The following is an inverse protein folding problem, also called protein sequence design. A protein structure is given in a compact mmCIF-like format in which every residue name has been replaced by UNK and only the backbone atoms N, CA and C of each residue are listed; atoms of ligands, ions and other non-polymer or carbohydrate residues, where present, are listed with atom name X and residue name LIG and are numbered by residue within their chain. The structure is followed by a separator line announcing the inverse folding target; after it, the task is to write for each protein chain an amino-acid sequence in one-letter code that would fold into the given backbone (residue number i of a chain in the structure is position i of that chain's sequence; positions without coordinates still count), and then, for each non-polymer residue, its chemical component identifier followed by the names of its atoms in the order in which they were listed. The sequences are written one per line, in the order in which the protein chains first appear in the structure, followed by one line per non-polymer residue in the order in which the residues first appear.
data_IF_740745437330
#
_entry.id   IF_740745437330
#
_cell.length_a   1.000
_cell.length_b   1.000
_cell.length_c   1.000
_cell.angle_alpha   90.00
_cell.angle_beta   90.00
_cell.angle_gamma   90.00
#
_symmetry.space_group_name_H-M   'P 1'
#
loop_
_entity.id
_entity.type
_entity.pdbx_description
1 polymer ?
#
# COMPACT_ATOMS: atom_id res chain seq x y z
N UNK A 1 -30.48 58.91 -32.70
CA UNK A 1 -29.49 58.42 -32.26
C UNK A 1 -30.01 57.16 -30.47
N UNK A 2 -30.76 56.61 -30.82
CA UNK A 2 -32.13 55.14 -30.02
C UNK A 2 -31.25 54.53 -29.56
N UNK A 3 -30.44 54.98 -28.33
CA UNK A 3 -30.62 53.80 -27.11
C UNK A 3 -30.38 52.27 -27.58
N UNK A 4 -29.47 51.85 -27.15
CA UNK A 4 -29.03 50.66 -27.71
C UNK A 4 -29.31 49.51 -26.26
N UNK A 5 -29.17 50.11 -24.86
CA UNK A 5 -29.28 49.85 -23.36
C UNK A 5 -30.74 49.57 -23.21
N UNK A 6 -31.82 49.19 -24.37
CA UNK A 6 -32.69 48.58 -23.85
C UNK A 6 -32.95 46.94 -23.67
N UNK A 7 -32.28 46.21 -24.76
CA UNK A 7 -31.40 45.08 -25.29
C UNK A 7 -31.84 44.36 -23.60
N UNK A 8 -30.72 44.46 -22.71
CA UNK A 8 -30.40 43.73 -21.39
C UNK A 8 -31.26 43.67 -20.46
N UNK A 9 -32.35 44.07 -20.62
CA UNK A 9 -33.85 44.15 -19.35
C UNK A 9 -34.31 42.62 -19.21
N UNK A 10 -33.95 41.64 -20.35
CA UNK A 10 -34.33 40.09 -20.28
C UNK A 10 -34.15 39.15 -19.58
N UNK A 11 -32.79 39.37 -18.72
CA UNK A 11 -31.77 38.42 -18.06
C UNK A 11 -32.28 38.83 -16.79
N UNK A 12 -33.36 38.29 -16.18
CA UNK A 12 -33.64 38.59 -14.75
C UNK A 12 -32.56 38.30 -13.94
N UNK A 13 -31.85 38.54 -13.08
CA UNK A 13 -30.85 37.77 -12.36
C UNK A 13 -31.17 37.13 -11.31
N UNK A 14 -32.27 36.69 -10.86
CA UNK A 14 -32.73 35.44 -10.46
C UNK A 14 -32.58 34.20 -11.11
N UNK A 15 -32.84 34.34 -12.94
CA UNK A 15 -32.88 33.11 -13.97
C UNK A 15 -31.18 32.98 -14.17
N UNK A 16 -30.37 33.92 -14.08
CA UNK A 16 -29.53 33.39 -13.84
C UNK A 16 -28.66 32.87 -12.96
N UNK A 17 -28.68 33.11 -11.52
CA UNK A 17 -28.46 32.83 -10.66
C UNK A 17 -28.51 30.89 -10.51
N UNK A 18 -30.34 30.61 -10.96
CA UNK A 18 -30.68 29.23 -11.06
C UNK A 18 -29.72 28.87 -11.98
N UNK A 19 -29.88 29.22 -13.26
CA UNK A 19 -28.57 28.68 -13.97
C UNK A 19 -27.76 28.25 -13.92
N UNK A 20 -26.84 29.26 -12.71
CA UNK A 20 -25.44 28.68 -12.39
C UNK A 20 -25.46 27.02 -11.79
N UNK A 21 -26.48 27.47 -10.69
CA UNK A 21 -26.55 26.17 -9.26
C UNK A 21 -27.32 24.95 -9.99
N UNK A 22 -28.06 24.84 -11.46
CA UNK A 22 -28.30 23.86 -12.10
C UNK A 22 -26.85 23.49 -12.62
N UNK A 23 -26.66 24.27 -13.01
CA UNK A 23 -25.16 24.04 -14.15
C UNK A 23 -23.82 23.34 -13.14
N UNK A 24 -23.85 23.94 -12.05
CA UNK A 24 -22.76 23.49 -10.95
C UNK A 24 -23.27 22.16 -10.67
N UNK A 25 -24.48 21.57 -10.36
CA UNK A 25 -24.90 20.30 -9.80
C UNK A 25 -24.80 19.26 -10.96
N UNK A 26 -25.35 19.28 -11.95
CA UNK A 26 -25.26 18.74 -13.28
C UNK A 26 -24.01 18.19 -13.39
N UNK A 27 -22.24 19.66 -13.39
CA UNK A 27 -21.58 19.13 -13.36
C UNK A 27 -20.93 18.53 -12.34
N UNK A 28 -21.30 18.30 -11.27
CA UNK A 28 -20.92 17.39 -10.30
C UNK A 28 -21.71 15.97 -10.16
N UNK A 29 -22.78 15.94 -10.62
CA UNK A 29 -23.66 14.32 -10.95
C UNK A 29 -22.65 13.93 -12.12
N UNK A 30 -21.86 14.94 -13.08
CA UNK A 30 -21.46 13.97 -14.23
C UNK A 30 -20.13 13.49 -13.91
N UNK A 31 -19.13 14.32 -12.81
CA UNK A 31 -18.07 13.89 -12.45
C UNK A 31 -18.43 12.45 -11.37
N UNK A 32 -19.31 12.36 -11.09
CA UNK A 32 -19.66 11.10 -10.46
C UNK A 32 -20.28 9.82 -10.80
N UNK A 33 -20.85 10.29 -11.89
CA UNK A 33 -21.36 9.55 -12.69
C UNK A 33 -19.83 8.77 -13.57
N UNK A 34 -19.02 9.77 -13.90
CA UNK A 34 -17.54 9.18 -14.35
C UNK A 34 -16.83 8.46 -13.62
N UNK A 35 -16.91 8.63 -12.17
CA UNK A 35 -15.90 8.28 -11.30
C UNK A 35 -16.58 6.98 -10.80
N UNK A 36 -17.78 6.67 -10.76
CA UNK A 36 -18.56 5.07 -10.89
C UNK A 36 -18.74 4.50 -11.70
N UNK A 37 -18.39 4.83 -13.29
CA UNK A 37 -17.88 3.98 -14.41
C UNK A 37 -17.24 3.75 -14.04
N UNK A 38 -15.61 4.51 -14.05
CA UNK A 38 -14.16 4.35 -14.08
C UNK A 38 -13.99 2.96 -12.62
N UNK A 39 -14.64 3.30 -11.31
CA UNK A 39 -14.35 1.99 -10.44
C UNK A 39 -14.99 1.37 -10.68
N UNK A 40 -16.06 0.70 -11.62
CA UNK A 40 -16.69 -0.66 -12.62
C UNK A 40 -16.06 -0.77 -13.35
N UNK A 41 -15.10 -0.58 -13.68
CA UNK A 41 -14.19 -0.95 -15.02
C UNK A 41 -13.21 -1.83 -14.44
N UNK A 42 -13.28 -3.48 -14.97
CA UNK A 42 -12.04 -4.28 -14.01
C UNK A 42 -10.88 -4.08 -14.58
N UNK A 43 -10.47 -2.81 -15.85
CA UNK A 43 -9.43 -2.95 -16.39
C UNK A 43 -8.54 -1.85 -15.06
N UNK A 44 -9.49 -0.99 -14.71
CA UNK A 44 -9.34 0.34 -13.59
C UNK A 44 -8.81 -0.73 -12.26
N UNK A 45 -9.67 -1.47 -12.08
CA UNK A 45 -9.83 -2.23 -10.50
C UNK A 45 -8.25 -3.16 -10.59
N UNK A 46 -7.89 -3.54 -11.89
CA UNK A 46 -7.26 -4.86 -12.13
C UNK A 46 -5.44 -3.58 -12.12
N UNK A 47 -5.49 -2.64 -12.50
CA UNK A 47 -4.44 -1.56 -12.48
C UNK A 47 -4.13 -1.17 -11.29
N UNK A 48 -5.43 -0.84 -10.34
CA UNK A 48 -4.95 -0.81 -8.60
C UNK A 48 -4.53 -1.37 -7.91
N UNK A 49 -5.15 -2.99 -8.60
CA UNK A 49 -4.42 -4.48 -7.62
C UNK A 49 -2.96 -4.30 -7.96
N UNK A 50 -2.50 -3.89 -8.93
CA UNK A 50 -1.46 -4.32 -9.76
C UNK A 50 -0.21 -3.67 -9.02
N UNK A 51 -0.91 -2.05 -8.49
CA UNK A 51 0.03 -1.30 -7.43
C UNK A 51 -0.17 -1.52 -6.24
N UNK A 52 -0.94 -2.49 -5.73
CA UNK A 52 -0.79 -2.93 -4.27
C UNK A 52 -0.03 -3.91 -4.19
N UNK A 53 1.32 -3.44 -3.80
CA UNK A 53 2.19 -4.46 -3.26
C UNK A 53 1.76 -5.62 -2.38
N UNK A 54 1.61 -6.83 -2.37
CA UNK A 54 1.11 -7.68 -0.94
C UNK A 54 2.27 -7.18 0.24
N UNK A 55 1.72 -7.88 1.37
CA UNK A 55 2.61 -7.39 2.52
C UNK A 55 2.05 -8.08 3.46
N UNK A 56 3.04 -8.26 4.49
CA UNK A 56 2.41 -9.20 5.83
C UNK A 56 3.46 -8.32 7.21
N UNK A 57 3.05 -8.17 8.05
CA UNK A 57 3.27 -7.28 9.07
C UNK A 57 3.40 -8.88 10.52
N UNK A 58 4.44 -8.96 10.99
CA UNK A 58 4.53 -9.98 12.02
C UNK A 58 5.73 -9.33 13.30
N UNK A 59 5.89 -9.74 14.30
CA UNK A 59 6.37 -9.76 15.57
C UNK A 59 7.72 -10.91 15.54
N UNK A 60 8.19 -10.58 16.31
CA UNK A 60 9.84 -11.84 16.66
C UNK A 60 8.98 -13.30 17.00
N UNK A 61 7.60 -13.26 17.45
CA UNK A 61 7.23 -14.81 18.12
C UNK A 61 6.83 -15.06 16.20
N UNK A 62 6.55 -14.60 15.44
CA UNK A 62 6.11 -14.96 14.02
C UNK A 62 4.35 -15.02 14.08
N UNK A 63 4.10 -13.88 15.24
CA UNK A 63 2.61 -13.41 15.30
C UNK A 63 2.06 -12.56 13.91
N UNK A 64 1.44 -13.39 13.67
CA UNK A 64 0.54 -12.35 12.39
C UNK A 64 -0.01 -11.20 12.78
N UNK A 65 0.09 -9.59 12.72
CA UNK A 65 -0.26 -8.57 13.24
C UNK A 65 -1.37 -8.42 12.02
N UNK A 66 -0.61 -8.02 10.46
CA UNK A 66 -1.34 -7.12 9.92
C UNK A 66 -1.62 -8.45 8.32
N UNK A 67 -2.31 -8.54 7.66
CA UNK A 67 -1.74 -9.23 6.34
C UNK A 67 -2.56 -8.42 5.24
N UNK A 68 -1.92 -8.29 4.15
CA UNK A 68 -2.80 -7.34 2.91
C UNK A 68 -1.96 -8.74 1.78
N UNK A 69 -2.74 -9.37 2.16
CA UNK A 69 -2.75 -10.76 0.74
C UNK A 69 -1.51 -11.09 0.58
N UNK A 70 -0.43 -11.35 1.20
CA UNK A 70 0.81 -11.54 1.08
C UNK A 70 1.05 -13.13 1.51
N UNK A 71 -0.14 -13.68 2.69
CA UNK A 71 -0.08 -15.01 2.86
C UNK A 71 -1.00 -15.97 2.29
N UNK A 72 -1.01 -15.55 0.93
CA UNK A 72 -1.61 -16.41 -0.51
C UNK A 72 -0.01 -16.92 -1.09
N UNK A 73 1.11 -16.33 -0.94
CA UNK A 73 2.29 -16.39 -1.56
C UNK A 73 2.95 -17.25 -0.53
N UNK A 74 3.49 -17.10 0.73
CA UNK A 74 4.09 -18.31 2.06
C UNK A 74 3.25 -19.23 1.84
N UNK A 75 4.49 -20.30 1.67
CA UNK A 75 4.01 -21.57 2.18
C UNK A 75 4.62 -21.41 4.23
N UNK A 76 5.63 -20.81 4.61
CA UNK A 76 6.04 -21.23 5.62
C UNK A 76 6.93 -19.47 5.77
N UNK A 77 6.67 -19.09 7.37
CA UNK A 77 7.30 -17.80 7.84
C UNK A 77 7.66 -18.54 9.08
N UNK A 78 9.19 -18.67 9.25
CA UNK A 78 9.63 -19.23 10.75
C UNK A 78 11.03 -18.04 11.30
N UNK A 79 10.69 -17.48 12.20
CA UNK A 79 11.66 -16.68 13.05
C UNK A 79 12.45 -17.66 14.07
N UNK A 80 13.83 -17.19 13.90
CA UNK A 80 14.87 -17.40 14.99
C UNK A 80 15.67 -16.55 15.49
N UNK A 81 15.76 -16.23 17.09
CA UNK A 81 16.34 -15.26 17.54
C UNK A 81 17.13 -15.61 18.31
N UNK A 82 18.44 -15.72 17.76
CA UNK A 82 20.00 -16.01 18.51
C UNK A 82 20.02 -15.19 19.83
N UNK A 83 19.69 -15.16 20.82
CA UNK A 83 19.47 -14.95 22.26
C UNK A 83 21.56 -14.49 22.74
N UNK A 84 22.34 -15.16 21.78
CA UNK A 84 23.69 -15.69 22.41
C UNK A 84 24.93 -14.95 22.11
N UNK A 85 24.69 -13.63 21.96
CA UNK A 85 25.12 -12.66 20.66
C UNK A 85 25.94 -11.35 21.65
N UNK A 86 25.61 -11.15 23.04
CA UNK A 86 26.28 -10.43 23.80
C UNK A 86 25.31 -9.00 23.96
N UNK A 87 25.57 -7.48 23.29
CA UNK A 87 24.46 -6.48 23.56
C UNK A 87 23.60 -6.44 22.44
N UNK A 88 23.79 -7.53 21.27
CA UNK A 88 23.42 -7.31 19.80
C UNK A 88 22.45 -8.73 19.60
N UNK A 89 21.28 -8.33 19.13
CA UNK A 89 20.12 -9.65 19.05
C UNK A 89 20.18 -9.85 16.88
N UNK A 90 20.68 -10.76 17.06
CA UNK A 90 20.44 -11.81 15.93
C UNK A 90 19.38 -11.93 15.69
N UNK A 91 18.77 -11.94 14.30
CA UNK A 91 17.10 -12.41 13.67
C UNK A 91 17.75 -13.69 12.05
N UNK A 92 17.19 -14.58 12.30
CA UNK A 92 17.11 -15.46 11.14
C UNK A 92 15.60 -15.60 10.83
N UNK A 93 15.16 -14.76 9.57
CA UNK A 93 14.06 -14.59 9.58
C UNK A 93 14.01 -15.75 7.79
N UNK A 94 13.49 -16.96 7.82
CA UNK A 94 12.97 -17.71 7.04
C UNK A 94 11.40 -17.90 6.09
N UNK A 95 11.47 -17.59 4.74
CA UNK A 95 10.38 -17.28 4.50
C UNK A 95 10.54 -18.39 3.12
N UNK A 96 9.56 -19.42 3.35
CA UNK A 96 9.16 -20.16 1.93
C UNK A 96 8.37 -19.81 1.40
N UNK A 97 8.09 -20.09 -0.19
CA UNK A 97 7.03 -18.95 -0.62
C UNK A 97 6.16 -20.22 -1.39
N UNK A 98 4.99 -20.35 -1.74
CA UNK A 98 4.52 -21.44 -3.09
C UNK A 98 4.79 -20.83 -4.01
N UNK A 99 5.74 -19.77 -4.80
CA UNK A 99 6.22 -19.87 -6.39
C UNK A 99 7.59 -18.97 -5.85
N UNK A 100 7.77 -18.95 -6.97
CA UNK A 100 9.52 -18.38 -7.54
C UNK A 100 9.33 -16.77 -7.83
N UNK A 101 10.35 -16.25 -6.73
CA UNK A 101 10.80 -14.88 -6.69
C UNK A 101 12.02 -14.83 -7.47
N UNK A 102 12.16 -13.95 -8.15
CA UNK A 102 13.27 -13.53 -8.64
C UNK A 102 14.25 -12.80 -7.88
N UNK A 103 13.47 -11.68 -7.36
CA UNK A 103 14.42 -10.75 -6.15
C UNK A 103 13.59 -10.88 -5.14
N UNK A 104 14.49 -10.81 -4.10
CA UNK A 104 14.39 -10.74 -2.35
C UNK A 104 13.04 -9.67 -2.16
N UNK A 105 12.42 -10.46 -1.52
CA UNK A 105 11.00 -9.34 -1.16
C UNK A 105 11.76 -8.20 -0.31
N UNK A 106 11.12 -7.39 -0.08
CA UNK A 106 11.45 -6.47 1.06
C UNK A 106 11.45 -6.42 2.13
N UNK A 107 12.36 -6.64 2.79
CA UNK A 107 12.32 -6.73 4.43
C UNK A 107 12.20 -5.45 5.25
N UNK A 108 11.49 -4.67 5.70
CA UNK A 108 11.92 -3.88 6.92
C UNK A 108 11.60 -3.98 8.37
N UNK A 109 11.84 -3.10 9.15
CA UNK A 109 11.80 -3.26 10.54
C UNK A 109 10.74 -1.80 10.58
N UNK A 110 9.70 -2.14 11.51
CA UNK A 110 8.94 -1.29 11.63
C UNK A 110 8.60 -0.01 12.67
N UNK A 111 9.45 -1.04 13.65
CA UNK A 111 10.01 0.08 14.92
C UNK A 111 10.99 0.98 14.39
N UNK A 112 11.08 1.87 16.01
CA UNK A 112 12.75 2.92 15.49
C UNK A 112 14.10 1.71 16.23
N UNK A 113 14.19 0.58 15.64
CA UNK A 113 15.59 -0.35 15.61
C UNK A 113 15.99 -0.51 14.22
N UNK A 114 17.32 -0.32 14.43
CA UNK A 114 17.78 -0.42 13.17
C UNK A 114 18.58 -1.74 13.21
N UNK A 115 18.17 -2.32 12.02
CA UNK A 115 19.04 -3.48 11.35
C UNK A 115 19.78 -3.32 10.29
N UNK A 116 20.77 -3.92 10.10
CA UNK A 116 21.71 -4.66 9.05
C UNK A 116 20.88 -5.88 8.71
N UNK A 117 20.05 -5.70 7.23
CA UNK A 117 19.67 -6.82 6.68
C UNK A 117 20.44 -7.81 5.82
N UNK A 118 20.39 -8.90 5.90
CA UNK A 118 21.04 -9.62 4.78
C UNK A 118 20.43 -10.49 4.64
N UNK A 119 20.22 -10.42 3.05
CA UNK A 119 19.16 -11.46 2.16
C UNK A 119 20.04 -12.42 0.98
N UNK A 120 19.55 -13.50 1.66
CA UNK A 120 20.67 -14.78 0.69
C UNK A 120 19.47 -15.88 0.00
N UNK A 121 19.35 -16.54 -0.16
CA UNK A 121 18.59 -17.37 -1.43
C UNK A 121 18.46 -18.49 -0.41
N UNK A 122 17.14 -19.07 -0.17
CA UNK A 122 17.59 -20.49 0.57
C UNK A 122 17.73 -21.65 -0.24
N UNK A 123 16.80 -23.00 0.01
CA UNK A 123 16.26 -24.12 -1.19
C UNK A 123 15.23 -23.89 -1.85
N UNK A 124 14.85 -24.28 -2.56
CA UNK A 124 13.74 -23.74 -3.62
C UNK A 124 13.39 -22.18 -4.10
N UNK A 125 12.49 -21.85 -3.55
CA UNK A 125 11.65 -20.59 -3.11
C UNK A 125 12.00 -20.52 -1.81
N UNK A 126 12.44 -20.58 -1.03
CA UNK A 126 13.20 -20.04 0.12
C UNK A 126 13.88 -18.45 0.22
N UNK A 127 13.81 -17.62 0.96
CA UNK A 127 14.58 -16.80 1.42
C UNK A 127 15.15 -16.39 3.04
N UNK A 128 16.37 -16.19 3.15
CA UNK A 128 16.67 -16.06 4.38
C UNK A 128 17.09 -14.78 4.67
N UNK A 129 16.86 -14.31 5.65
CA UNK A 129 16.91 -12.86 5.97
C UNK A 129 17.66 -13.04 7.52
N UNK A 130 18.91 -12.67 7.25
CA UNK A 130 20.04 -12.56 8.51
C UNK A 130 20.12 -10.72 8.88
N UNK A 131 19.31 -10.73 10.37
CA UNK A 131 19.39 -9.33 10.71
C UNK A 131 20.24 -9.20 12.14
N UNK A 132 20.99 -8.32 11.95
CA UNK A 132 22.06 -7.70 13.20
C UNK A 132 21.38 -6.44 13.66
N UNK A 133 20.54 -6.31 14.73
CA UNK A 133 19.99 -5.18 15.89
C UNK A 133 21.49 -4.59 16.12
N UNK A 134 21.53 -2.98 15.55
CA UNK A 134 22.44 -2.04 15.61
C UNK A 134 22.21 -1.01 16.78
N UNK A 135 20.89 -0.58 16.50
CA UNK A 135 20.30 -0.11 17.59
C UNK A 135 18.80 0.00 17.58
N UNK A 136 18.21 0.08 19.06
CA UNK A 136 16.88 0.30 19.66
C UNK A 136 16.20 -0.17 19.95
N UNK A 137 14.76 -0.59 20.25
CA UNK A 137 14.10 -1.24 21.89
C UNK A 137 14.26 -2.62 21.51
N UNK A 138 13.38 -3.24 22.74
CA UNK A 138 13.11 -4.75 22.62
C UNK A 138 11.68 -5.02 21.63
N UNK A 139 11.12 -4.29 21.35
CA UNK A 139 9.79 -4.62 20.74
C UNK A 139 10.15 -4.97 19.08
N UNK A 140 10.12 -5.99 18.51
CA UNK A 140 10.65 -5.93 17.25
C UNK A 140 8.96 -6.24 16.30
N UNK A 141 8.82 -5.54 15.03
CA UNK A 141 8.03 -5.73 14.34
C UNK A 141 8.79 -5.76 12.63
N UNK A 142 8.35 -6.43 11.92
CA UNK A 142 8.83 -6.36 10.37
C UNK A 142 7.76 -6.49 9.87
N UNK A 143 8.07 -5.74 8.76
CA UNK A 143 6.93 -5.59 7.40
C UNK A 143 8.24 -6.44 6.20
N UNK A 144 7.08 -7.49 5.67
CA UNK A 144 7.74 -8.35 4.60
C UNK A 144 6.62 -7.85 3.24
N UNK A 145 7.06 -7.07 2.60
CA UNK A 145 6.33 -6.36 0.80
C UNK A 145 7.24 -7.21 -0.45
N UNK A 146 6.01 -8.20 -0.86
CA UNK A 146 6.32 -8.84 -2.09
C UNK A 146 6.52 -8.15 -3.29
N UNK A 147 7.33 -8.32 -3.68
CA UNK A 147 8.14 -7.79 -5.36
C UNK A 147 7.60 -8.84 -6.29
N UNK A 148 6.81 -8.44 -6.99
CA UNK A 148 6.36 -9.31 -8.06
C UNK A 148 7.00 -8.72 -9.32
#
# INVERSE_FOLDING_TARGET
MENEKSKLWWINPANFLIGIVVGGIAVFGFIDSRVDKIKKDPSFMQEIARQVRPYIIFDEKGSILFDNEASKYIETLEINVDEDLGDFKYFTIRVNFNKHFSYPPYLESMNNNEFSIQENRGKKHEWVYTLTQTSGGLEYRFRLELIQ
#
